data_IF_300179064511
#
_entry.id   IF_300179064511
#
_cell.length_a   1.000
_cell.length_b   1.000
_cell.length_c   1.000
_cell.angle_alpha   90.00
_cell.angle_beta   90.00
_cell.angle_gamma   90.00
#
_symmetry.space_group_name_H-M   'P 1'
#
loop_
_entity.id
_entity.type
_entity.pdbx_description
1 polymer ?
#
# COMPACT_ATOMS: atom_id res chain seq x y z
N UNK A 1 3.71 19.99 -12.66
CA UNK A 1 4.76 18.51 -12.34
C UNK A 1 4.12 17.43 -12.17
N UNK A 2 4.34 16.17 -13.09
CA UNK A 2 4.11 14.84 -13.28
C UNK A 2 3.50 14.46 -11.53
N UNK A 3 2.25 14.22 -11.36
CA UNK A 3 2.21 14.00 -9.79
C UNK A 3 2.39 12.61 -9.90
N UNK A 4 3.54 12.47 -8.91
CA UNK A 4 4.48 11.12 -8.63
C UNK A 4 3.36 10.08 -8.50
N UNK A 5 3.41 9.46 -9.47
CA UNK A 5 1.92 8.61 -9.57
C UNK A 5 3.03 6.77 -9.15
N UNK A 6 2.29 5.88 -8.00
CA UNK A 6 2.76 4.92 -7.44
C UNK A 6 2.99 3.80 -8.34
N UNK A 7 4.00 3.24 -8.65
CA UNK A 7 4.04 1.91 -9.25
C UNK A 7 2.99 1.15 -8.91
N UNK A 8 2.90 0.40 -10.06
CA UNK A 8 1.98 -1.10 -9.52
C UNK A 8 2.33 -2.09 -9.70
N UNK A 9 2.07 -3.01 -9.06
CA UNK A 9 2.80 -4.52 -9.44
C UNK A 9 1.66 -4.62 -10.31
N UNK A 10 2.58 -5.12 -11.57
CA UNK A 10 1.60 -5.41 -13.27
C UNK A 10 1.15 -6.96 -12.83
N UNK A 11 2.09 -8.16 -12.40
CA UNK A 11 1.59 -9.40 -11.92
C UNK A 11 0.47 -9.66 -11.43
N UNK A 12 -0.47 -8.54 -10.65
CA UNK A 12 -1.26 -8.58 -9.76
C UNK A 12 -2.74 -7.53 -10.35
N UNK A 13 -2.04 -7.18 -11.56
CA UNK A 13 -3.51 -6.28 -12.07
C UNK A 13 -3.45 -5.90 -13.94
N UNK A 14 -2.42 -7.13 -14.29
CA UNK A 14 -2.52 -7.04 -15.68
C UNK A 14 -3.48 -7.94 -16.75
N UNK A 15 -4.21 -8.74 -15.34
CA UNK A 15 -5.36 -9.39 -15.94
C UNK A 15 -6.77 -9.08 -15.72
N UNK A 16 -6.81 -7.44 -15.41
CA UNK A 16 -7.77 -6.70 -14.80
C UNK A 16 -8.27 -5.92 -15.94
N UNK A 17 -9.23 -5.78 -16.29
CA UNK A 17 -9.84 -4.84 -17.75
C UNK A 17 -9.47 -3.18 -16.69
N UNK A 18 -9.43 -2.30 -17.72
CA UNK A 18 -8.91 -0.83 -17.34
C UNK A 18 -10.12 -0.67 -16.82
N UNK A 19 -11.40 -0.90 -16.88
CA UNK A 19 -13.13 -0.15 -16.54
C UNK A 19 -12.85 -1.28 -15.12
N UNK A 20 -12.97 -1.78 -14.97
CA UNK A 20 -12.52 -2.37 -13.27
C UNK A 20 -12.08 -2.21 -12.49
N UNK A 21 -10.65 -1.61 -12.87
CA UNK A 21 -9.80 -1.26 -11.66
C UNK A 21 -9.97 -0.94 -10.61
N UNK A 22 -11.14 0.20 -10.63
CA UNK A 22 -11.68 0.80 -9.58
C UNK A 22 -12.25 -0.13 -8.27
N UNK A 23 -12.77 -1.15 -8.59
CA UNK A 23 -13.76 -2.01 -7.87
C UNK A 23 -12.85 -3.43 -7.88
N UNK A 24 -11.44 -3.39 -8.38
CA UNK A 24 -10.14 -4.70 -8.17
C UNK A 24 -10.30 -5.10 -6.77
N UNK A 25 -10.21 -6.04 -6.65
CA UNK A 25 -9.86 -6.89 -5.65
C UNK A 25 -8.71 -6.69 -4.37
N UNK A 26 -7.26 -6.14 -5.58
CA UNK A 26 -6.55 -5.52 -4.99
C UNK A 26 -6.35 -3.88 -3.99
N UNK A 27 -7.85 -3.41 -4.50
CA UNK A 27 -7.77 -2.19 -3.67
C UNK A 27 -8.22 -2.23 -2.10
N UNK A 28 -8.69 -3.59 -1.89
CA UNK A 28 -8.69 -4.29 -0.80
C UNK A 28 -8.00 -4.86 0.63
N UNK A 29 -6.91 -5.03 -0.83
CA UNK A 29 -5.65 -5.88 -0.47
C UNK A 29 -4.34 -5.10 -0.82
N UNK A 30 -3.91 -4.05 -1.11
CA UNK A 30 -3.18 -3.56 -1.93
C UNK A 30 -1.56 -4.19 -1.45
N UNK A 31 -0.60 -4.48 -2.67
CA UNK A 31 0.21 -4.73 -2.42
C UNK A 31 1.34 -3.38 -3.16
N UNK A 32 2.18 -2.54 -2.47
CA UNK A 32 3.37 -1.78 -2.98
C UNK A 32 4.73 -2.50 -2.77
N UNK A 33 5.64 -1.40 -2.74
CA UNK A 33 7.01 -1.09 -2.69
C UNK A 33 7.27 -0.45 -1.55
N UNK A 34 6.74 0.26 -0.65
CA UNK A 34 7.07 1.31 0.18
C UNK A 34 7.58 0.79 1.61
N UNK A 35 7.83 1.49 2.28
CA UNK A 35 8.15 1.68 3.75
C UNK A 35 7.10 1.29 4.58
N UNK A 36 6.18 1.06 5.08
CA UNK A 36 4.86 0.09 5.56
C UNK A 36 4.34 -0.75 4.75
N UNK A 37 4.24 -2.08 5.20
CA UNK A 37 3.00 -2.98 4.29
C UNK A 37 1.51 -2.65 5.32
N UNK A 38 0.80 -2.78 4.37
CA UNK A 38 -0.65 -2.82 5.09
C UNK A 38 -1.05 -4.85 5.16
N UNK A 39 -1.48 -4.44 7.23
CA UNK A 39 -2.22 -5.05 7.89
C UNK A 39 -3.10 -5.76 7.78
N UNK A 40 -4.12 -4.46 8.10
CA UNK A 40 -6.03 -4.37 7.94
C UNK A 40 -5.90 -3.02 7.63
N UNK A 41 -7.30 -3.12 6.67
CA UNK A 41 -8.25 -2.48 6.29
C UNK A 41 -9.39 -2.24 6.60
N UNK A 42 -9.74 -1.59 7.62
CA UNK A 42 -11.62 -1.29 7.77
C UNK A 42 -12.32 -0.12 7.51
N UNK A 43 -13.13 -0.37 6.48
CA UNK A 43 -13.88 0.59 5.56
C UNK A 43 -14.56 1.87 6.98
N UNK A 44 -14.51 2.71 7.01
CA UNK A 44 -14.77 3.92 7.63
C UNK A 44 -14.57 3.64 9.90
N UNK A 45 -12.97 2.96 9.58
CA UNK A 45 -12.77 2.68 11.09
C UNK A 45 -11.24 2.66 10.97
N UNK A 46 -10.55 2.11 10.55
CA UNK A 46 -9.12 2.62 10.55
C UNK A 46 -8.41 1.49 9.54
N UNK A 47 -6.90 2.24 9.10
CA UNK A 47 -5.78 1.53 8.55
C UNK A 47 -4.63 1.03 9.48
N UNK A 48 -4.45 -0.37 9.45
CA UNK A 48 -3.08 -0.44 10.43
C UNK A 48 -1.75 -1.06 9.20
N UNK A 49 -1.05 -0.23 9.56
CA UNK A 49 0.12 -1.32 8.71
C UNK A 49 1.47 -1.47 9.84
N UNK A 50 1.96 -2.68 9.35
CA UNK A 50 3.49 -2.72 9.78
C UNK A 50 4.39 -2.31 9.24
N UNK A 51 5.61 -1.92 10.07
CA UNK A 51 7.10 -1.70 9.16
C UNK A 51 7.61 -2.49 7.74
N UNK A 52 7.97 -2.05 6.99
CA UNK A 52 8.21 -3.37 5.98
C UNK A 52 9.77 -3.19 6.63
N UNK A 53 10.24 -4.72 6.79
CA UNK A 53 11.55 -4.79 7.86
C UNK A 53 12.50 -5.06 6.31
N UNK A 54 12.26 -5.75 5.05
CA UNK A 54 13.37 -5.53 3.98
C UNK A 54 13.23 -3.88 3.54
N UNK A 55 13.08 -3.08 3.76
CA UNK A 55 12.64 -1.66 2.78
C UNK A 55 14.16 -1.42 2.54
N UNK A 56 14.39 -0.79 1.31
CA UNK A 56 16.31 -0.87 1.36
C UNK A 56 16.28 0.43 2.08
N UNK A 57 17.73 0.22 2.34
CA UNK A 57 18.34 0.66 2.86
C UNK A 57 19.14 2.69 2.04
N UNK A 58 18.92 2.02 0.97
CA UNK A 58 19.49 2.84 0.05
C UNK A 58 18.14 3.82 -0.55
N UNK A 59 16.80 3.80 -0.05
CA UNK A 59 15.59 4.30 -0.03
C UNK A 59 15.03 4.87 1.26
N UNK A 60 16.18 4.64 2.59
CA UNK A 60 15.89 5.43 4.27
C UNK A 60 15.46 4.52 4.56
N UNK A 61 15.33 3.20 4.82
CA UNK A 61 15.58 1.90 4.68
C UNK A 61 14.41 1.27 5.74
N UNK A 62 14.78 0.28 6.98
CA UNK A 62 13.18 0.41 7.75
C UNK A 62 13.03 1.44 8.37
N UNK A 63 11.49 1.61 8.52
CA UNK A 63 10.94 2.85 9.55
C UNK A 63 10.87 2.26 10.81
N UNK A 64 11.98 3.51 11.55
CA UNK A 64 11.38 3.50 13.51
C UNK A 64 10.58 3.08 13.63
N UNK A 65 9.46 3.52 13.46
CA UNK A 65 8.58 2.83 13.97
C UNK A 65 7.43 1.65 13.32
N UNK A 66 7.52 0.74 14.06
CA UNK A 66 6.90 -0.14 13.92
C UNK A 66 5.42 -0.32 13.44
N UNK A 67 4.50 0.23 13.60
CA UNK A 67 2.89 0.20 13.61
C UNK A 67 2.89 1.87 13.38
N UNK A 68 2.21 2.11 12.21
CA UNK A 68 1.28 2.98 11.87
C UNK A 68 -0.32 2.53 11.93
N UNK A 69 -0.92 3.31 12.35
CA UNK A 69 -2.45 3.32 12.67
C UNK A 69 -3.01 4.74 12.42
N UNK A 70 -4.04 4.75 10.92
CA UNK A 70 -4.72 5.78 10.56
C UNK A 70 -6.19 5.74 10.75
N UNK A 71 -6.74 6.80 11.38
CA UNK A 71 -8.22 6.10 12.05
C UNK A 71 -9.08 7.29 11.94
N UNK A 72 -10.31 7.39 11.35
CA UNK A 72 -10.99 8.79 11.39
C UNK A 72 -11.74 8.91 12.34
N UNK A 73 -11.63 10.06 12.79
CA UNK A 73 -12.78 10.68 14.22
C UNK A 73 -13.83 11.52 14.02
#
# INVERSE_FOLDING_TARGET
>A
AVPLLPLLPAHRLDSVPPERLRSAAFNRAPVGNGPFRLVEQRAGDRWIFAANDAFPDGLGGRPRLDRLVWRTV
#
